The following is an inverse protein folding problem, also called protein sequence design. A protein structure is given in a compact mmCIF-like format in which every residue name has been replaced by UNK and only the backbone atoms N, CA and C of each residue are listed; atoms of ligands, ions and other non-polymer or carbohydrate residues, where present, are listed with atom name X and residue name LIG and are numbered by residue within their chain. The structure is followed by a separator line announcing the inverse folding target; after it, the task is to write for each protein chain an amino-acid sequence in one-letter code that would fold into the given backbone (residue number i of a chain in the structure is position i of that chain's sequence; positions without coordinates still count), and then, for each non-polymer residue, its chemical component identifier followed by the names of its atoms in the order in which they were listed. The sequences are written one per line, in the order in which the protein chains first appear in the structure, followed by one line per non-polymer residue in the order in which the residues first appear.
data_IF_038439322494
#
_entry.id   IF_038439322494
#
_cell.length_a   1.000
_cell.length_b   1.000
_cell.length_c   1.000
_cell.angle_alpha   90.00
_cell.angle_beta   90.00
_cell.angle_gamma   90.00
#
_symmetry.space_group_name_H-M   'P 1'
#
loop_
_entity.id
_entity.type
_entity.pdbx_description
1 polymer ?
#
# COMPACT_ATOMS: atom_id res chain seq x y z
N UNK A 1 80.54 -35.42 72.65
CA UNK A 1 79.94 -36.39 71.84
C UNK A 1 78.46 -36.45 72.26
N UNK A 2 77.41 -36.47 71.50
CA UNK A 2 76.21 -36.63 72.16
C UNK A 2 75.57 -37.88 72.25
N UNK A 3 74.82 -37.78 72.90
CA UNK A 3 74.34 -39.07 73.60
C UNK A 3 73.38 -39.73 72.71
N UNK A 4 72.98 -40.71 72.52
CA UNK A 4 71.87 -41.50 71.38
C UNK A 4 70.87 -41.17 72.09
N UNK A 5 70.12 -40.84 73.07
CA UNK A 5 69.09 -39.87 73.44
C UNK A 5 68.66 -38.93 72.83
N UNK A 6 69.86 -38.06 72.77
CA UNK A 6 69.43 -36.53 71.79
C UNK A 6 69.71 -36.60 70.59
N UNK A 7 70.48 -37.78 70.06
CA UNK A 7 70.26 -37.82 68.63
C UNK A 7 69.63 -38.33 68.41
N UNK A 8 68.29 -39.54 68.31
CA UNK A 8 67.42 -39.76 68.01
C UNK A 8 65.71 -38.81 68.57
N UNK A 9 66.27 -37.98 69.40
CA UNK A 9 65.12 -36.73 69.98
C UNK A 9 65.23 -35.84 68.63
N UNK A 10 66.52 -35.34 68.04
CA UNK A 10 66.61 -34.58 66.97
C UNK A 10 66.22 -35.23 65.68
N UNK A 11 66.41 -36.52 65.52
CA UNK A 11 66.32 -36.84 64.14
C UNK A 11 64.59 -36.77 64.63
N UNK A 12 63.52 -37.25 65.92
CA UNK A 12 62.21 -36.82 65.68
C UNK A 12 61.78 -35.62 65.27
N UNK A 13 62.40 -34.99 66.21
CA UNK A 13 62.54 -33.12 65.89
C UNK A 13 62.42 -33.08 64.33
N UNK A 14 63.40 -33.09 63.86
CA UNK A 14 64.11 -32.91 62.28
C UNK A 14 62.42 -33.98 61.68
N UNK A 15 61.51 -34.87 61.95
CA UNK A 15 60.76 -35.23 61.21
C UNK A 15 59.86 -34.73 61.12
N UNK A 16 59.47 -34.31 62.24
CA UNK A 16 58.27 -33.35 62.61
C UNK A 16 58.32 -31.99 61.71
N UNK A 17 59.61 -31.87 61.86
CA UNK A 17 59.64 -30.41 61.21
C UNK A 17 59.71 -30.41 59.52
N UNK A 18 60.37 -31.66 58.61
CA UNK A 18 59.90 -31.81 57.72
C UNK A 18 58.60 -32.03 56.88
N UNK A 19 57.70 -32.99 58.20
CA UNK A 19 56.59 -33.11 57.59
C UNK A 19 55.99 -31.47 57.85
N UNK A 20 55.59 -31.10 58.75
CA UNK A 20 55.22 -29.79 58.54
C UNK A 20 55.52 -28.84 57.33
N UNK A 21 56.20 -29.02 57.11
CA UNK A 21 56.91 -28.36 55.85
C UNK A 21 56.38 -28.84 54.70
N UNK A 22 56.19 -30.37 54.27
CA UNK A 22 55.26 -30.82 53.31
C UNK A 22 53.81 -30.23 53.47
N UNK A 23 53.13 -30.35 54.84
CA UNK A 23 52.40 -29.88 55.29
C UNK A 23 51.48 -28.73 55.20
N UNK A 24 52.64 -27.50 55.02
CA UNK A 24 52.07 -25.96 54.80
C UNK A 24 51.94 -25.80 52.98
N UNK A 25 51.89 -26.94 51.99
CA UNK A 25 51.32 -27.04 50.98
C UNK A 25 49.60 -27.37 50.87
N UNK A 26 49.06 -27.91 52.16
CA UNK A 26 47.41 -28.36 52.34
C UNK A 26 47.31 -28.01 53.67
N UNK A 27 46.01 -26.67 52.97
CA UNK A 27 45.89 -25.64 54.35
C UNK A 27 45.04 -26.34 55.48
N UNK A 28 44.57 -27.63 55.47
CA UNK A 28 43.50 -28.32 56.22
C UNK A 28 44.23 -29.38 57.30
N UNK A 29 45.32 -29.33 57.52
CA UNK A 29 45.89 -30.15 58.29
C UNK A 29 46.74 -29.74 59.74
N UNK A 30 46.72 -30.71 60.56
CA UNK A 30 47.12 -30.72 61.79
C UNK A 30 48.17 -29.87 62.17
N UNK A 31 48.35 -28.44 63.04
CA UNK A 31 49.60 -28.23 63.62
C UNK A 31 50.50 -28.55 64.61
N UNK A 32 51.83 -29.08 63.99
CA UNK A 32 52.31 -29.94 64.29
C UNK A 32 53.72 -29.10 65.23
N UNK A 33 53.39 -28.22 65.40
CA UNK A 33 54.56 -27.48 66.42
C UNK A 33 54.33 -27.29 67.68
N UNK A 34 53.10 -27.62 68.24
CA UNK A 34 53.14 -27.94 70.03
C UNK A 34 54.03 -29.25 70.23
N UNK A 35 53.37 -30.10 69.17
CA UNK A 35 54.02 -31.17 69.70
C UNK A 35 55.70 -31.04 69.03
N UNK A 36 56.45 -30.70 68.78
CA UNK A 36 57.86 -29.68 68.52
C UNK A 36 57.71 -29.62 70.19
N UNK A 37 57.73 -28.85 70.53
CA UNK A 37 57.79 -28.24 72.17
C UNK A 37 57.90 -29.62 73.00
N UNK A 38 56.36 -30.35 72.81
CA UNK A 38 56.11 -31.58 73.78
C UNK A 38 57.64 -32.84 74.06
N UNK A 39 58.03 -32.91 72.39
CA UNK A 39 59.42 -33.92 72.19
C UNK A 39 60.66 -33.18 72.82
N UNK A 40 60.88 -31.81 72.69
CA UNK A 40 61.96 -31.61 73.28
C UNK A 40 62.31 -31.53 74.56
N UNK A 41 60.66 -30.85 75.29
CA UNK A 41 60.47 -31.19 76.61
C UNK A 41 60.60 -32.53 77.51
N UNK A 42 60.34 -33.44 76.58
CA UNK A 42 60.49 -34.93 77.02
C UNK A 42 61.73 -35.44 77.14
N UNK A 43 62.41 -34.90 75.86
CA UNK A 43 63.96 -34.87 75.65
C UNK A 43 64.94 -34.65 76.99
N UNK A 44 64.61 -33.53 76.85
CA UNK A 44 65.41 -32.39 78.05
C UNK A 44 64.73 -33.04 79.41
N UNK A 45 64.01 -34.01 79.76
CA UNK A 45 63.56 -34.12 80.92
C UNK A 45 64.44 -35.99 81.10
N UNK A 46 64.15 -36.59 80.16
CA UNK A 46 64.63 -38.22 80.00
C UNK A 46 66.09 -38.02 80.02
N UNK A 47 66.86 -36.66 78.86
CA UNK A 47 68.13 -37.04 79.14
C UNK A 47 69.17 -36.57 80.36
N UNK A 48 68.10 -35.81 80.96
CA UNK A 48 68.62 -35.28 82.71
C UNK A 48 68.32 -36.85 83.64
N UNK A 49 67.56 -37.63 83.51
CA UNK A 49 66.72 -38.61 84.54
C UNK A 49 67.76 -40.12 84.05
N UNK A 50 68.35 -40.00 82.91
CA UNK A 50 69.42 -41.06 82.09
C UNK A 50 70.66 -40.67 82.29
N UNK A 51 71.48 -39.92 82.63
CA UNK A 51 72.30 -39.66 82.80
C UNK A 51 73.35 -38.85 84.12
N UNK A 52 72.70 -39.47 85.47
CA UNK A 52 72.91 -38.72 86.84
C UNK A 52 74.09 -38.77 87.52
N UNK A 53 75.24 -39.53 86.31
CA UNK A 53 76.60 -39.73 87.37
C UNK A 53 77.41 -38.98 85.88
N UNK A 54 77.42 -37.76 86.00
CA UNK A 54 78.51 -37.08 85.26
C UNK A 54 79.23 -35.68 86.08
N UNK A 55 80.53 -36.17 86.09
CA UNK A 55 81.26 -35.36 87.41
C UNK A 55 81.41 -34.26 86.88
N UNK A 56 80.51 -33.15 85.89
CA UNK A 56 80.29 -31.96 85.79
C UNK A 56 78.56 -31.30 85.85
N UNK A 57 78.29 -31.58 86.81
CA UNK A 57 76.88 -31.18 86.64
C UNK A 57 76.39 -29.81 85.66
N UNK A 58 77.85 -28.91 85.24
CA UNK A 58 77.09 -27.94 84.31
C UNK A 58 76.49 -27.93 82.86
N UNK A 59 77.46 -29.48 82.93
CA UNK A 59 77.94 -30.04 81.63
C UNK A 59 76.29 -30.64 81.11
N UNK A 60 75.91 -31.19 81.64
CA UNK A 60 74.56 -31.89 82.18
C UNK A 60 73.22 -31.28 81.75
N UNK A 61 73.34 -29.93 82.35
CA UNK A 61 72.54 -29.01 82.52
C UNK A 61 72.59 -28.22 80.99
N UNK A 62 73.49 -28.20 80.59
CA UNK A 62 73.62 -27.32 79.42
C UNK A 62 73.34 -28.46 78.26
N UNK A 63 73.34 -29.67 78.07
CA UNK A 63 73.16 -30.40 77.11
C UNK A 63 71.76 -30.78 77.02
N UNK A 64 71.03 -31.17 78.61
CA UNK A 64 70.09 -31.46 78.68
C UNK A 64 68.82 -29.87 78.48
N UNK A 65 69.24 -29.19 78.34
CA UNK A 65 68.46 -27.70 77.75
C UNK A 65 68.23 -27.65 76.30
N UNK A 66 69.32 -27.99 75.79
CA UNK A 66 69.75 -27.90 73.83
C UNK A 66 68.89 -28.34 73.33
N UNK A 67 67.94 -29.70 73.76
CA UNK A 67 66.97 -29.81 73.10
C UNK A 67 65.59 -29.15 72.82
N UNK A 68 65.38 -28.76 74.55
CA UNK A 68 64.07 -27.66 74.69
C UNK A 68 64.56 -26.31 73.43
N UNK A 69 65.73 -25.92 73.79
CA UNK A 69 65.73 -24.61 72.90
C UNK A 69 65.88 -25.09 71.79
N UNK A 70 66.14 -26.30 71.11
CA UNK A 70 65.94 -26.36 69.60
C UNK A 70 64.68 -26.40 69.29
N UNK A 71 63.64 -27.02 69.93
CA UNK A 71 62.54 -27.19 69.60
C UNK A 71 61.54 -26.18 69.91
N UNK A 72 62.30 -24.85 70.87
CA UNK A 72 61.68 -23.85 71.06
C UNK A 72 61.99 -22.56 69.96
N UNK A 73 62.79 -23.21 69.48
CA UNK A 73 63.40 -22.35 67.79
C UNK A 73 63.07 -22.88 66.60
N UNK A 74 62.23 -24.18 66.53
CA UNK A 74 62.00 -24.56 65.38
C UNK A 74 60.31 -24.72 65.64
N UNK A 75 59.52 -24.47 66.85
CA UNK A 75 58.03 -24.17 67.17
C UNK A 75 57.91 -22.30 66.74
N UNK A 76 58.91 -21.52 67.26
CA UNK A 76 58.61 -20.17 66.64
C UNK A 76 58.59 -20.11 64.99
N UNK A 77 59.54 -20.68 64.30
CA UNK A 77 59.56 -21.05 62.56
C UNK A 77 58.37 -21.31 62.32
N UNK A 78 57.71 -22.34 62.26
CA UNK A 78 56.94 -23.28 62.38
C UNK A 78 55.50 -22.85 62.60
N UNK A 79 55.52 -21.32 63.75
CA UNK A 79 53.81 -20.95 63.82
C UNK A 79 53.87 -19.74 63.14
N UNK A 80 55.15 -19.05 62.98
CA UNK A 80 55.17 -18.19 61.79
C UNK A 80 54.25 -18.45 60.40
N UNK A 81 55.21 -19.55 59.72
CA UNK A 81 55.06 -20.03 58.56
C UNK A 81 53.73 -20.26 58.54
N UNK A 82 52.78 -20.76 59.54
CA UNK A 82 51.32 -21.31 59.72
C UNK A 82 50.56 -20.17 60.07
N UNK A 83 50.84 -19.14 60.13
CA UNK A 83 50.18 -17.95 60.69
C UNK A 83 50.33 -17.18 59.41
N UNK A 84 51.13 -17.19 58.04
CA UNK A 84 51.47 -16.63 57.21
C UNK A 84 50.27 -17.42 56.10
N UNK A 85 50.08 -18.35 55.62
CA UNK A 85 49.92 -19.46 55.23
C UNK A 85 48.33 -19.38 55.28
N UNK A 86 47.52 -19.38 56.56
CA UNK A 86 46.21 -18.74 57.19
C UNK A 86 45.49 -17.21 56.46
N UNK A 87 46.17 -15.98 56.26
CA UNK A 87 46.74 -14.87 56.65
C UNK A 87 46.85 -14.66 54.10
N UNK A 88 47.35 -15.32 53.91
CA UNK A 88 47.36 -15.48 52.72
C UNK A 88 45.89 -15.97 52.06
N UNK A 89 45.48 -17.00 52.58
CA UNK A 89 44.46 -17.91 52.20
C UNK A 89 43.40 -17.24 52.62
N UNK A 90 43.25 -16.27 53.81
CA UNK A 90 41.78 -15.25 54.18
C UNK A 90 42.38 -14.43 52.78
N UNK A 91 43.09 -13.38 52.48
CA UNK A 91 42.96 -12.87 51.09
C UNK A 91 42.82 -13.28 50.01
N UNK A 92 43.62 -14.19 49.80
CA UNK A 92 42.93 -14.81 47.99
C UNK A 92 41.32 -15.38 47.80
N UNK A 93 40.45 -15.65 48.96
CA UNK A 93 38.93 -15.72 49.25
C UNK A 93 38.36 -14.52 49.52
N UNK A 94 38.89 -13.43 50.27
CA UNK A 94 38.25 -12.13 50.27
C UNK A 94 38.56 -11.22 48.13
N UNK A 95 39.87 -11.26 47.92
CA UNK A 95 39.74 -11.23 46.81
C UNK A 95 39.27 -11.85 46.01
N UNK A 96 39.15 -13.08 46.03
CA UNK A 96 37.97 -13.91 44.78
C UNK A 96 36.28 -13.43 45.17
N UNK A 97 35.86 -13.65 46.79
CA UNK A 97 34.82 -13.00 46.50
C UNK A 97 34.58 -11.70 46.18
N UNK A 98 35.37 -10.77 46.34
CA UNK A 98 35.22 -9.05 45.50
C UNK A 98 34.79 -9.60 43.90
N UNK A 99 35.81 -10.19 43.76
CA UNK A 99 35.87 -11.03 42.28
C UNK A 99 34.40 -11.48 41.70
N UNK A 100 34.14 -12.19 42.53
CA UNK A 100 32.29 -12.59 42.17
C UNK A 100 31.27 -11.77 42.39
N UNK A 101 31.30 -10.69 43.34
CA UNK A 101 30.13 -9.94 43.61
C UNK A 101 30.36 -8.62 42.38
N UNK A 102 31.45 -8.18 41.81
CA UNK A 102 31.54 -7.48 40.72
C UNK A 102 31.27 -8.29 39.40
N UNK A 103 31.52 -9.14 39.13
CA UNK A 103 31.13 -9.75 38.06
C UNK A 103 29.41 -10.30 38.50
N UNK A 104 29.08 -10.35 38.94
CA UNK A 104 27.25 -10.41 39.46
C UNK A 104 27.11 -9.25 39.43
N UNK A 105 27.53 -7.74 39.76
CA UNK A 105 27.04 -6.53 39.37
C UNK A 105 26.88 -6.17 38.45
N UNK A 106 27.94 -6.18 37.61
CA UNK A 106 28.07 -6.56 35.66
C UNK A 106 27.08 -7.33 35.42
N UNK A 107 27.03 -8.25 35.35
CA UNK A 107 25.68 -9.06 34.96
C UNK A 107 24.74 -8.75 35.25
N UNK A 108 24.23 -8.11 36.36
CA UNK A 108 23.00 -7.66 36.63
C UNK A 108 22.44 -6.07 35.79
N UNK A 109 23.42 -5.55 35.45
CA UNK A 109 23.57 -4.32 34.76
C UNK A 109 23.36 -4.52 33.32
N UNK A 110 24.11 -5.43 32.69
CA UNK A 110 24.15 -5.62 31.31
C UNK A 110 22.41 -6.73 31.32
N UNK A 111 22.09 -7.06 32.42
CA UNK A 111 20.20 -7.78 31.84
C UNK A 111 19.25 -6.60 32.14
N UNK A 112 19.63 -5.35 32.77
CA UNK A 112 19.20 -4.33 33.26
C UNK A 112 18.67 -3.34 31.93
N UNK A 113 20.11 -2.92 31.25
CA UNK A 113 20.52 -2.65 29.85
C UNK A 113 19.82 -3.17 28.67
N UNK A 114 20.03 -4.83 29.15
CA UNK A 114 19.04 -5.21 27.92
C UNK A 114 17.52 -5.82 27.93
N UNK A 115 17.01 -5.22 29.09
CA UNK A 115 15.65 -5.40 29.31
C UNK A 115 15.04 -3.92 28.92
N UNK A 116 15.67 -3.14 29.37
CA UNK A 116 15.54 -1.56 29.31
C UNK A 116 15.13 -1.52 27.42
N UNK A 117 16.13 -1.98 26.48
CA UNK A 117 16.45 -1.95 24.90
C UNK A 117 15.25 -2.72 24.30
N UNK A 118 14.95 -3.62 25.16
CA UNK A 118 13.84 -4.74 24.73
C UNK A 118 12.33 -4.07 24.44
N UNK A 119 12.45 -3.44 25.91
CA UNK A 119 11.04 -2.60 25.88
C UNK A 119 11.44 -1.98 24.99
N UNK A 120 12.38 -0.72 24.39
CA UNK A 120 12.55 0.16 23.85
C UNK A 120 12.15 0.04 22.32
N UNK A 121 12.92 -1.02 21.84
CA UNK A 121 12.29 -1.69 20.78
C UNK A 121 10.94 -2.42 20.52
N UNK A 122 10.40 -3.10 21.50
CA UNK A 122 8.73 -3.53 21.65
C UNK A 122 7.87 -2.06 21.80
N UNK A 123 8.23 -1.11 22.39
CA UNK A 123 7.25 0.46 22.06
C UNK A 123 7.64 0.92 20.50
N UNK A 124 8.46 0.95 19.93
CA UNK A 124 8.95 1.51 18.42
C UNK A 124 7.94 0.73 17.57
N UNK A 125 8.53 -1.42 17.91
CA UNK A 125 7.12 -1.86 16.97
C UNK A 125 5.98 -1.30 16.79
N UNK A 126 5.39 -1.46 18.04
CA UNK A 126 4.09 -1.16 18.13
C UNK A 126 3.39 0.28 17.95
N UNK A 127 4.51 1.51 17.64
CA UNK A 127 4.13 2.56 17.39
C UNK A 127 4.21 2.70 15.68
N UNK A 128 4.77 1.94 15.16
CA UNK A 128 5.40 1.66 13.87
C UNK A 128 4.19 0.86 13.19
N UNK A 129 3.92 -0.33 14.06
CA UNK A 129 2.74 -0.96 13.70
C UNK A 129 0.96 0.01 13.52
N UNK A 130 0.95 0.50 14.78
CA UNK A 130 -0.25 1.68 15.09
C UNK A 130 -0.09 2.81 13.86
N UNK A 131 1.24 3.47 13.19
CA UNK A 131 1.19 4.28 12.24
C UNK A 131 0.76 3.43 10.77
N UNK A 132 1.02 2.49 10.78
CA UNK A 132 0.83 1.75 9.17
C UNK A 132 -0.91 1.44 9.42
N UNK A 133 -1.21 1.11 10.72
CA UNK A 133 -2.57 0.82 10.50
C UNK A 133 -3.57 1.75 10.26
N UNK A 134 -3.46 3.04 10.62
CA UNK A 134 -3.90 4.22 10.36
C UNK A 134 -3.54 4.89 9.03
N UNK A 135 -2.66 4.60 8.49
CA UNK A 135 -2.01 4.69 7.59
C UNK A 135 -3.25 4.25 6.33
N UNK A 136 -3.01 2.73 6.87
CA UNK A 136 -4.12 1.77 5.88
C UNK A 136 -5.32 2.27 5.86
N UNK A 137 -5.90 2.66 7.04
CA UNK A 137 -7.78 2.77 7.32
C UNK A 137 -7.54 4.60 6.43
N UNK A 138 -6.71 5.16 6.14
CA UNK A 138 -6.75 6.86 5.44
C UNK A 138 -6.80 5.97 4.21
N UNK A 139 -5.94 5.58 3.65
CA UNK A 139 -6.02 4.81 2.43
C UNK A 139 -7.45 4.53 1.87
N UNK A 140 -7.82 3.24 2.60
CA UNK A 140 -9.21 2.43 2.64
C UNK A 140 -10.59 3.53 2.75
N UNK A 141 -10.31 4.47 3.30
CA UNK A 141 -11.29 5.87 3.31
C UNK A 141 -11.31 6.88 1.99
N UNK A 142 -10.09 6.88 1.60
CA UNK A 142 -9.78 7.77 -0.08
C UNK A 142 -10.40 6.66 -0.78
N UNK A 143 -10.11 5.25 -1.18
CA UNK A 143 -10.17 4.46 -2.04
C UNK A 143 -11.76 3.94 -2.05
N UNK A 144 -12.82 4.20 -1.11
CA UNK A 144 -13.86 4.29 -0.88
C UNK A 144 -14.72 5.62 -1.48
N UNK A 145 -14.32 6.87 -0.86
CA UNK A 145 -14.73 7.59 -1.87
C UNK A 145 -14.18 7.94 -3.58
N UNK A 146 -13.06 7.17 -3.83
CA UNK A 146 -12.97 6.84 -4.72
C UNK A 146 -14.21 5.74 -5.69
N UNK A 147 -14.46 4.71 -5.32
CA UNK A 147 -15.79 3.95 -5.79
C UNK A 147 -16.70 4.74 -5.55
N UNK A 148 -17.15 5.56 -4.54
CA UNK A 148 -17.90 6.26 -4.64
C UNK A 148 -18.54 7.22 -5.97
N UNK A 149 -17.51 7.94 -6.04
CA UNK A 149 -17.00 8.42 -7.40
C UNK A 149 -17.12 7.64 -8.63
N UNK A 150 -16.25 6.47 -8.73
CA UNK A 150 -16.64 5.94 -9.62
C UNK A 150 -18.19 4.69 -10.31
N UNK A 151 -19.05 4.75 -9.28
CA UNK A 151 -19.70 4.38 -9.26
C UNK A 151 -20.79 5.34 -9.89
N UNK A 152 -20.32 6.90 -9.48
CA UNK A 152 -21.87 7.73 -9.77
C UNK A 152 -21.00 8.06 -11.73
N UNK A 153 -19.55 7.99 -11.65
CA UNK A 153 -19.32 8.55 -12.98
C UNK A 153 -19.73 7.09 -14.01
N UNK A 154 -19.64 5.90 -13.63
CA UNK A 154 -20.37 4.38 -14.53
C UNK A 154 -21.79 4.99 -14.56
N UNK A 155 -22.94 5.66 -13.83
CA UNK A 155 -24.22 5.74 -14.28
C UNK A 155 -24.48 7.00 -15.09
N UNK A 156 -23.11 7.97 -14.79
CA UNK A 156 -23.22 9.09 -15.81
C UNK A 156 -22.87 8.83 -16.82
N UNK A 157 -22.26 7.97 -17.32
CA UNK A 157 -21.27 7.17 -18.85
C UNK A 157 -22.70 6.26 -19.22
N UNK A 158 -23.59 5.58 -18.48
CA UNK A 158 -24.52 4.81 -19.04
C UNK A 158 -25.88 5.89 -19.55
N UNK A 159 -25.56 7.15 -18.85
CA UNK A 159 -26.53 8.09 -19.18
C UNK A 159 -26.30 8.58 -20.83
N UNK A 160 -24.77 9.08 -20.76
CA UNK A 160 -24.07 9.51 -21.94
C UNK A 160 -24.11 8.41 -23.05
N UNK A 161 -24.06 6.90 -23.15
CA UNK A 161 -24.58 6.04 -23.81
C UNK A 161 -25.83 6.21 -24.52
N UNK A 162 -26.59 5.88 -23.69
CA UNK A 162 -28.20 6.83 -24.24
C UNK A 162 -28.26 7.66 -24.94
N UNK A 163 -27.82 8.69 -24.30
CA UNK A 163 -27.47 10.09 -24.94
C UNK A 163 -27.31 9.58 -26.59
N UNK A 164 -25.66 9.02 -26.53
CA UNK A 164 -25.19 8.52 -27.74
C UNK A 164 -26.19 8.47 -28.94
N UNK A 165 -26.53 7.29 -28.57
CA UNK A 165 -28.22 6.56 -29.04
C UNK A 165 -29.29 7.56 -29.38
N UNK A 166 -29.53 8.09 -28.86
CA UNK A 166 -30.92 8.90 -28.77
C UNK A 166 -30.22 10.20 -30.20
N UNK A 167 -28.60 10.48 -29.91
CA UNK A 167 -27.92 11.48 -31.08
C UNK A 167 -28.17 10.64 -32.24
N UNK A 168 -27.55 9.61 -32.51
CA UNK A 168 -26.89 8.51 -33.79
C UNK A 168 -28.80 8.12 -33.97
N UNK A 169 -29.38 7.85 -33.36
CA UNK A 169 -31.08 7.69 -34.33
C UNK A 169 -31.50 8.90 -34.72
N UNK A 170 -31.14 10.14 -34.19
CA UNK A 170 -31.52 11.78 -34.77
C UNK A 170 -30.79 11.91 -35.88
N UNK A 171 -28.76 11.55 -35.98
CA UNK A 171 -28.38 11.74 -37.34
C UNK A 171 -29.18 10.52 -38.19
N UNK A 172 -29.28 9.59 -37.91
CA UNK A 172 -30.22 8.38 -39.22
C UNK A 172 -31.21 9.31 -39.52
N UNK A 173 -32.41 9.76 -38.58
CA UNK A 173 -33.09 10.19 -39.49
C UNK A 173 -33.28 11.66 -40.13
N UNK A 174 -32.37 12.03 -40.01
CA UNK A 174 -31.96 13.42 -40.57
C UNK A 174 -31.83 13.09 -41.92
N UNK A 175 -30.47 12.15 -41.99
CA UNK A 175 -30.13 11.66 -43.22
C UNK A 175 -30.42 10.90 -44.26
N UNK A 176 -31.29 9.66 -43.68
CA UNK A 176 -32.45 8.84 -43.88
C UNK A 176 -33.67 9.00 -44.33
N UNK A 177 -34.29 10.19 -44.01
CA UNK A 177 -35.56 10.68 -44.12
C UNK A 177 -35.67 11.94 -44.26
N UNK A 178 -35.40 13.67 -43.65
CA UNK A 178 -35.38 14.56 -43.85
C UNK A 178 -34.69 15.16 -44.84
N UNK A 179 -33.15 14.77 -45.12
CA UNK A 179 -32.49 14.89 -46.35
C UNK A 179 -33.26 14.38 -47.81
N UNK A 180 -33.57 13.13 -47.90
CA UNK A 180 -34.44 12.66 -49.01
C UNK A 180 -35.84 13.65 -48.87
N UNK A 181 -36.69 13.98 -47.75
CA UNK A 181 -38.06 14.57 -48.09
C UNK A 181 -37.71 15.83 -48.77
N UNK A 182 -36.45 16.58 -48.31
CA UNK A 182 -36.54 18.32 -48.58
C UNK A 182 -36.18 17.79 -49.87
N UNK A 183 -35.19 16.91 -50.46
CA UNK A 183 -35.06 16.64 -52.17
C UNK A 183 -35.94 16.94 -52.94
N UNK A 184 -36.83 15.84 -52.17
CA UNK A 184 -37.85 15.43 -53.17
C UNK A 184 -39.00 16.39 -52.73
N UNK A 185 -38.95 17.47 -52.18
CA UNK A 185 -39.67 18.77 -51.91
C UNK A 185 -39.54 19.87 -52.98
N UNK A 186 -37.91 19.70 -53.15
CA UNK A 186 -36.91 20.64 -54.49
C UNK A 186 -37.33 19.93 -55.82
N UNK A 187 -37.33 19.07 -56.00
CA UNK A 187 -37.35 17.87 -57.30
C UNK A 187 -39.23 18.75 -57.59
N UNK A 188 -39.86 18.31 -56.82
CA UNK A 188 -41.46 18.58 -57.01
C UNK A 188 -41.78 19.75 -57.02
N UNK A 189 -40.65 20.66 -56.63
CA UNK A 189 -40.95 22.61 -57.40
C UNK A 189 -40.75 22.89 -58.68
N UNK A 190 -39.51 22.09 -58.60
CA UNK A 190 -38.73 21.91 -60.63
C UNK A 190 -40.18 21.21 -61.32
N UNK A 191 -40.07 20.36 -61.20
CA UNK A 191 -41.61 19.62 -62.11
C UNK A 191 -42.78 20.77 -61.99
N UNK A 192 -43.10 21.18 -60.77
CA UNK A 192 -44.00 22.12 -60.70
C UNK A 192 -43.75 23.31 -61.69
N UNK A 193 -42.83 24.03 -62.00
CA UNK A 193 -42.32 25.14 -62.41
C UNK A 193 -42.35 24.90 -64.05
N UNK A 194 -41.85 23.13 -64.54
CA UNK A 194 -41.99 22.45 -65.78
C UNK A 194 -43.43 22.62 -66.28
N UNK A 195 -44.32 22.04 -65.62
CA UNK A 195 -45.69 21.75 -65.66
C UNK A 195 -46.33 22.86 -65.71
N UNK A 196 -45.75 24.40 -65.46
CA UNK A 196 -46.70 25.62 -65.15
C UNK A 196 -46.14 26.23 -66.73
N UNK A 197 -44.85 26.06 -67.22
CA UNK A 197 -44.25 26.53 -67.58
C UNK A 197 -45.27 26.22 -69.27
N UNK A 198 -45.07 24.94 -69.38
CA UNK A 198 -45.50 23.60 -70.37
C UNK A 198 -47.31 24.32 -70.44
N UNK A 199 -48.06 24.42 -69.76
CA UNK A 199 -49.12 24.37 -69.60
C UNK A 199 -49.49 25.67 -70.22
N UNK A 200 -48.65 26.92 -69.74
CA UNK A 200 -48.73 28.15 -70.15
C UNK A 200 -48.47 28.52 -72.03
N UNK A 201 -47.67 27.75 -71.91
CA UNK A 201 -47.38 27.23 -73.62
C UNK A 201 -48.59 26.70 -74.32
N UNK A 202 -49.14 26.10 -73.87
CA UNK A 202 -50.37 25.09 -74.29
C UNK A 202 -51.13 26.46 -74.74
N UNK A 203 -51.81 26.90 -73.73
CA UNK A 203 -52.97 28.59 -73.61
C UNK A 203 -52.40 29.20 -74.49
N UNK A 204 -51.53 29.60 -74.87
CA UNK A 204 -50.83 30.71 -75.76
C UNK A 204 -50.90 29.87 -76.76
N UNK A 205 -50.67 28.95 -77.46
CA UNK A 205 -50.92 28.55 -78.28
C UNK A 205 -52.57 28.28 -78.85
N UNK A 206 -53.12 27.82 -77.55
CA UNK A 206 -54.70 27.64 -78.02
C UNK A 206 -55.57 28.87 -78.57
N UNK A 207 -54.91 30.48 -77.43
CA UNK A 207 -55.34 31.25 -78.08
C UNK A 207 -55.16 31.76 -78.80
N UNK A 208 -53.92 32.00 -80.24
CA UNK A 208 -53.72 31.95 -81.07
C UNK A 208 -54.23 31.15 -81.90
N UNK A 209 -54.69 29.95 -81.89
CA UNK A 209 -55.46 28.97 -82.75
C UNK A 209 -56.49 29.61 -83.23
N UNK A 210 -57.42 30.04 -81.76
CA UNK A 210 -58.40 30.43 -81.72
C UNK A 210 -58.51 31.91 -82.63
N UNK A 211 -57.25 32.95 -82.60
CA UNK A 211 -57.55 33.88 -83.19
C UNK A 211 -57.19 33.93 -84.39
N UNK A 212 -56.82 33.00 -85.20
CA UNK A 212 -56.37 32.12 -86.71
C UNK A 212 -57.71 31.54 -87.51
N UNK A 213 -57.99 30.54 -86.56
CA UNK A 213 -59.56 30.48 -86.82
C UNK A 213 -61.01 31.36 -86.94
N UNK A 214 -60.62 32.79 -86.40
CA UNK A 214 -62.18 33.60 -86.42
C UNK A 214 -61.49 34.76 -87.35
N UNK A 215 -60.05 34.14 -87.95
CA UNK A 215 -59.60 35.10 -89.03
C UNK A 215 -60.11 34.33 -90.59
N UNK A 216 -60.21 33.27 -90.92
CA UNK A 216 -60.81 32.47 -91.75
C UNK A 216 -62.47 32.60 -91.46
N UNK A 217 -63.16 32.91 -90.76
CA UNK A 217 -65.08 33.02 -90.38
C UNK A 217 -64.86 34.20 -91.07
N UNK A 218 -63.85 35.60 -90.92
CA UNK A 218 -64.24 36.79 -91.64
C UNK A 218 -63.96 36.82 -92.66
N UNK A 219 -62.90 35.83 -93.40
CA UNK A 219 -62.81 35.89 -94.55
C UNK A 219 -64.12 35.04 -95.61
N UNK A 220 -64.74 33.94 -94.93
CA UNK A 220 -65.86 33.32 -95.41
C UNK A 220 -67.36 34.29 -95.75
N UNK A 221 -67.34 35.16 -94.87
CA UNK A 221 -68.61 36.56 -94.05
C UNK A 221 -68.15 37.28 -95.72
N UNK A 222 -66.81 37.48 -95.85
CA UNK A 222 -66.35 38.39 -96.91
C UNK A 222 -66.88 38.08 -98.65
N UNK A 223 -66.64 36.29 -98.44
CA UNK A 223 -66.12 36.16 -99.80
C UNK A 223 -68.03 35.67 -99.95
N UNK A 224 -68.94 35.94 -98.50
CA UNK A 224 -70.10 35.28 -98.85
C UNK A 224 -70.73 37.10 -99.21
N UNK A 225 -70.65 38.21 -98.64
CA UNK A 225 -70.89 39.28 -99.11
C UNK A 225 -70.70 39.88 -100.26
N UNK A 226 -69.34 39.27 -101.19
CA UNK A 226 -68.93 39.18 -102.39
C UNK A 226 -69.67 38.59 -103.40
N UNK A 227 -70.20 37.16 -103.24
CA UNK A 227 -71.06 36.33 -103.77
C UNK A 227 -72.53 37.29 -104.12
N UNK A 228 -72.83 38.04 -102.58
CA UNK A 228 -74.60 38.70 -102.82
C UNK A 228 -74.68 40.09 -103.45
N UNK A 229 -73.15 40.67 -103.72
CA UNK A 229 -73.10 42.12 -104.26
C UNK A 229 -72.93 41.51 -105.77
N UNK A 230 -72.49 40.71 -105.94
CA UNK A 230 -72.55 39.88 -107.87
C UNK A 230 -74.06 39.36 -108.50
N UNK A 231 -74.46 38.89 -107.24
CA UNK A 231 -76.12 38.54 -107.62
C UNK A 231 -76.78 39.95 -107.91
N UNK A 232 -76.36 41.48 -107.53
CA UNK A 232 -76.92 42.71 -107.49
C UNK A 232 -77.05 43.03 -108.69
N UNK A 233 -76.00 42.68 -109.57
CA UNK A 233 -75.98 43.81 -110.83
C UNK A 233 -76.82 44.43 -111.81
N UNK A 234 -78.05 43.71 -111.15
CA UNK A 234 -79.19 44.35 -112.53
C UNK A 234 -79.91 45.06 -111.63
N UNK A 235 -79.63 46.82 -111.02
CA UNK A 235 -81.30 47.81 -111.34
C UNK A 235 -80.52 48.87 -111.15
N UNK A 236 -81.93 49.85 -111.06
CA UNK A 236 -81.18 51.65 -111.34
C UNK A 236 -81.05 52.78 -109.85
N UNK A 237 -79.97 53.38 -110.66
CA UNK A 237 -79.42 54.48 -109.89
C UNK A 237 -79.88 55.10 -108.79
N UNK A 238 -81.02 55.07 -108.21
CA UNK A 238 -81.62 55.36 -107.24
C UNK A 238 -81.66 54.14 -105.58
N UNK A 239 -81.47 53.11 -106.47
CA UNK A 239 -81.10 51.86 -105.61
C UNK A 239 -79.69 52.00 -105.53
N UNK A 240 -78.81 52.14 -106.51
CA UNK A 240 -77.30 52.07 -106.30
C UNK A 240 -77.02 52.93 -105.13
N UNK A 241 -77.44 54.29 -104.86
CA UNK A 241 -77.30 54.96 -103.83
C UNK A 241 -77.69 54.34 -102.73
N UNK A 242 -78.80 53.96 -102.36
CA UNK A 242 -79.62 53.21 -101.18
C UNK A 242 -78.30 51.67 -100.72
N UNK A 243 -77.98 50.96 -101.55
CA UNK A 243 -77.49 50.12 -101.40
C UNK A 243 -75.88 50.49 -101.02
N UNK A 244 -74.92 51.49 -102.15
CA UNK A 244 -73.87 51.85 -101.35
C UNK A 244 -73.94 52.59 -99.69
N UNK A 245 -74.92 53.41 -99.74
CA UNK A 245 -75.18 53.57 -98.55
C UNK A 245 -75.20 52.47 -97.43
N UNK A 246 -76.53 51.50 -97.57
CA UNK A 246 -76.33 50.03 -96.85
C UNK A 246 -75.59 49.24 -96.60
N UNK A 247 -74.49 49.26 -97.55
CA UNK A 247 -73.56 48.57 -97.86
C UNK A 247 -72.08 49.39 -97.15
N UNK A 248 -72.24 50.42 -97.09
CA UNK A 248 -71.07 51.36 -96.37
C UNK A 248 -71.48 51.22 -95.29
N UNK A 249 -72.63 51.35 -94.75
CA UNK A 249 -73.45 50.62 -93.20
C UNK A 249 -72.90 50.27 -93.01
N UNK A 250 -73.17 49.15 -93.31
CA UNK A 250 -72.68 47.22 -92.88
C UNK A 250 -71.20 47.07 -93.20
N UNK A 251 -71.00 47.88 -94.02
CA UNK A 251 -68.74 47.38 -93.88
C UNK A 251 -68.79 48.32 -92.91
N UNK A 252 -68.95 49.35 -92.18
CA UNK A 252 -68.65 50.38 -91.39
C UNK A 252 -69.06 49.47 -90.15
N UNK A 253 -70.01 48.83 -89.67
CA UNK A 253 -70.79 48.31 -88.70
C UNK A 253 -69.66 46.80 -88.08
N UNK A 254 -69.24 46.05 -89.40
CA UNK A 254 -68.65 45.24 -90.11
C UNK A 254 -66.59 45.51 -89.01
N UNK A 255 -66.45 46.62 -89.41
CA UNK A 255 -65.29 46.97 -89.69
C UNK A 255 -64.98 47.49 -87.68
N UNK A 256 -65.66 48.42 -87.39
CA UNK A 256 -65.60 48.63 -86.04
C UNK A 256 -66.31 47.70 -85.10
N UNK A 257 -66.76 46.41 -85.20
CA UNK A 257 -66.71 44.95 -84.66
C UNK A 257 -65.45 44.25 -84.49
N UNK A 258 -64.81 44.55 -85.67
CA UNK A 258 -63.67 44.06 -86.06
C UNK A 258 -62.29 44.76 -85.42
N UNK A 259 -62.64 46.26 -85.47
CA UNK A 259 -61.19 47.18 -84.68
C UNK A 259 -61.99 46.87 -83.28
N UNK A 260 -63.28 46.87 -82.64
CA UNK A 260 -63.17 46.67 -81.11
C UNK A 260 -62.99 45.37 -80.51
N UNK A 261 -62.59 44.07 -81.33
CA UNK A 261 -62.14 42.97 -81.18
C UNK A 261 -60.65 42.89 -81.26
N UNK A 262 -59.86 43.71 -82.20
CA UNK A 262 -58.66 43.97 -82.06
C UNK A 262 -58.21 44.71 -81.48
N UNK A 263 -58.80 45.35 -79.99
CA UNK A 263 -58.71 46.81 -79.19
C UNK A 263 -58.77 45.63 -78.02
N UNK A 264 -59.66 44.53 -78.16
CA UNK A 264 -60.01 43.62 -77.26
C UNK A 264 -58.90 42.63 -76.50
N UNK A 265 -58.49 42.29 -78.17
CA UNK A 265 -57.31 41.16 -78.11
C UNK A 265 -56.00 42.20 -77.51
N UNK A 266 -55.81 43.13 -78.09
CA UNK A 266 -54.19 43.40 -77.44
C UNK A 266 -54.65 43.99 -76.10
N UNK A 267 -55.59 44.26 -75.42
CA UNK A 267 -55.58 44.91 -74.06
C UNK A 267 -55.67 43.30 -73.16
N UNK A 268 -56.29 42.32 -73.96
CA UNK A 268 -55.98 40.58 -73.18
C UNK A 268 -54.67 40.28 -73.49
N UNK A 269 -53.85 40.81 -74.80
CA UNK A 269 -52.61 39.97 -74.89
C UNK A 269 -51.29 40.99 -73.84
N UNK A 270 -51.93 42.18 -73.57
CA UNK A 270 -50.81 43.23 -72.94
C UNK A 270 -51.13 42.70 -71.71
N UNK A 271 -52.44 42.13 -70.90
CA UNK A 271 -52.62 41.13 -69.71
C UNK A 271 -51.94 40.29 -69.72
N UNK A 272 -52.05 39.44 -70.41
CA UNK A 272 -51.27 38.31 -70.76
C UNK A 272 -49.71 38.55 -70.42
N UNK A 273 -49.38 39.52 -71.31
CA UNK A 273 -47.65 40.03 -71.29
C UNK A 273 -47.52 40.47 -69.45
N UNK A 274 -47.98 40.90 -69.06
CA UNK A 274 -48.16 41.80 -67.66
C UNK A 274 -48.09 40.53 -66.60
N UNK A 275 -48.95 39.62 -66.92
CA UNK A 275 -49.14 38.26 -66.28
C UNK A 275 -47.78 37.14 -66.19
N UNK A 276 -47.59 37.15 -67.30
CA UNK A 276 -46.01 36.38 -67.61
C UNK A 276 -44.84 36.87 -67.31
N UNK A 277 -44.59 38.49 -67.40
CA UNK A 277 -43.88 39.24 -66.65
C UNK A 277 -43.61 39.12 -65.26
N UNK A 278 -44.63 39.13 -64.78
CA UNK A 278 -44.92 38.44 -62.70
C UNK A 278 -44.62 37.56 -62.64
N UNK A 279 -45.16 36.89 -63.42
CA UNK A 279 -44.88 35.27 -63.27
C UNK A 279 -43.38 35.08 -63.43
N UNK A 280 -42.80 34.89 -64.40
CA UNK A 280 -41.22 34.96 -64.55
C UNK A 280 -40.38 35.94 -63.77
N UNK A 281 -40.79 36.67 -63.15
CA UNK A 281 -40.17 37.43 -61.62
C UNK A 281 -40.38 36.51 -60.28
N UNK A 282 -41.19 36.33 -60.06
CA UNK A 282 -41.65 35.45 -59.18
C UNK A 282 -40.97 33.76 -59.29
N UNK A 283 -41.28 32.94 -60.33
CA UNK A 283 -40.03 32.42 -61.14
C UNK A 283 -38.51 32.12 -60.38
N UNK A 284 -38.07 33.27 -60.85
CA UNK A 284 -36.55 33.50 -60.82
C UNK A 284 -36.35 33.66 -58.81
N UNK A 285 -37.76 34.52 -58.33
CA UNK A 285 -37.30 34.52 -57.02
C UNK A 285 -36.87 32.92 -56.45
N UNK A 286 -38.29 32.33 -56.69
CA UNK A 286 -38.25 30.87 -56.27
C UNK A 286 -36.79 29.88 -56.45
N UNK A 287 -36.39 30.40 -57.87
CA UNK A 287 -35.20 29.24 -58.20
C UNK A 287 -33.99 29.75 -57.21
N UNK A 288 -33.67 31.37 -57.12
CA UNK A 288 -32.74 31.79 -56.02
C UNK A 288 -32.82 31.20 -54.97
N UNK A 289 -33.78 30.94 -54.00
CA UNK A 289 -34.27 30.38 -52.82
C UNK A 289 -34.06 29.50 -52.64
N UNK A 290 -34.75 28.04 -53.79
CA UNK A 290 -34.44 26.91 -54.09
C UNK A 290 -33.00 26.57 -53.66
N UNK A 291 -31.94 27.45 -54.69
CA UNK A 291 -30.76 27.47 -55.00
C UNK A 291 -30.29 28.00 -53.69
N UNK A 292 -30.56 28.82 -52.72
CA UNK A 292 -29.63 28.81 -51.60
C UNK A 292 -30.37 28.14 -50.43
N UNK A 293 -31.31 27.37 -50.03
CA UNK A 293 -31.92 26.25 -49.45
C UNK A 293 -30.71 24.90 -49.93
N UNK A 294 -30.56 24.67 -50.87
CA UNK A 294 -29.72 23.70 -51.64
C UNK A 294 -28.27 24.02 -51.37
N UNK A 295 -27.81 25.03 -51.25
CA UNK A 295 -26.20 25.29 -50.63
C UNK A 295 -26.01 25.44 -48.96
N UNK A 296 -27.48 25.56 -48.46
CA UNK A 296 -27.40 25.41 -47.03
C UNK A 296 -27.08 23.95 -46.60
N UNK A 297 -28.50 22.96 -47.11
CA UNK A 297 -28.51 21.64 -47.34
C UNK A 297 -27.24 21.08 -47.22
N UNK A 298 -26.31 21.10 -48.33
CA UNK A 298 -25.16 21.12 -48.41
C UNK A 298 -24.26 21.53 -47.40
N UNK A 299 -24.11 22.65 -46.43
CA UNK A 299 -23.28 22.77 -45.71
C UNK A 299 -23.75 22.47 -44.35
N UNK A 300 -25.56 22.29 -44.23
CA UNK A 300 -26.07 21.46 -43.01
C UNK A 300 -25.39 20.02 -43.10
N UNK A 301 -25.43 19.42 -44.19
CA UNK A 301 -25.08 17.89 -43.88
C UNK A 301 -23.38 17.48 -44.17
N UNK A 302 -22.26 18.56 -44.15
CA UNK A 302 -21.23 18.54 -44.21
C UNK A 302 -20.85 18.52 -42.97
N UNK A 303 -21.64 19.52 -41.64
CA UNK A 303 -21.52 20.05 -40.21
C UNK A 303 -22.21 18.71 -39.79
N UNK A 304 -22.82 18.13 -39.95
CA UNK A 304 -23.86 16.80 -39.96
C UNK A 304 -22.76 15.57 -39.72
N UNK A 305 -21.72 15.83 -40.65
CA UNK A 305 -21.17 14.23 -40.54
C UNK A 305 -19.61 14.40 -40.25
N UNK A 306 -19.18 15.99 -40.08
CA UNK A 306 -18.30 16.21 -38.49
C UNK A 306 -18.64 16.25 -37.29
N UNK A 307 -19.76 16.51 -36.98
CA UNK A 307 -20.56 16.03 -36.04
C UNK A 307 -20.50 14.82 -35.47
N UNK A 308 -21.31 13.84 -36.44
CA UNK A 308 -21.14 12.29 -36.61
C UNK A 308 -19.94 11.62 -36.44
N UNK A 309 -18.64 11.75 -36.61
CA UNK A 309 -17.34 11.53 -36.45
C UNK A 309 -16.92 12.19 -35.07
N UNK A 310 -16.73 13.29 -34.63
CA UNK A 310 -16.98 14.13 -33.40
C UNK A 310 -17.73 13.32 -32.57
N UNK A 311 -18.69 12.62 -32.47
CA UNK A 311 -19.19 11.85 -31.56
C UNK A 311 -18.95 10.36 -31.58
N UNK A 312 -18.46 9.88 -32.15
CA UNK A 312 -18.04 8.58 -32.87
C UNK A 312 -16.94 8.54 -31.69
N UNK A 313 -16.09 10.01 -32.08
CA UNK A 313 -14.54 9.89 -31.16
C UNK A 313 -14.78 9.72 -29.39
N UNK A 314 -15.96 10.76 -29.83
CA UNK A 314 -16.39 10.77 -28.25
C UNK A 314 -17.02 9.74 -27.54
N UNK A 315 -17.82 8.73 -28.27
CA UNK A 315 -17.78 7.05 -27.39
C UNK A 315 -16.92 6.01 -27.44
N UNK A 316 -15.89 6.03 -28.02
CA UNK A 316 -14.45 5.77 -28.25
C UNK A 316 -13.76 5.83 -26.71
N UNK A 317 -13.66 7.45 -26.75
CA UNK A 317 -13.04 8.22 -25.50
C UNK A 317 -13.68 7.53 -23.95
N UNK A 318 -14.64 7.72 -24.06
CA UNK A 318 -15.74 7.37 -23.44
C UNK A 318 -15.44 5.64 -22.88
N UNK A 319 -15.23 4.56 -23.87
CA UNK A 319 -15.49 3.28 -23.40
C UNK A 319 -13.89 3.15 -23.10
N UNK A 320 -13.11 3.73 -23.47
CA UNK A 320 -11.95 3.59 -22.65
C UNK A 320 -11.87 3.81 -21.14
N UNK A 321 -12.71 5.10 -21.09
CA UNK A 321 -12.37 5.39 -19.85
C UNK A 321 -13.28 4.75 -18.61
N UNK A 322 -14.58 3.67 -19.08
CA UNK A 322 -15.24 3.09 -18.43
C UNK A 322 -14.63 1.87 -18.02
N UNK A 323 -13.94 1.25 -18.95
CA UNK A 323 -12.54 -0.23 -18.68
C UNK A 323 -11.59 0.39 -17.75
N UNK A 324 -11.15 1.80 -17.91
CA UNK A 324 -10.31 1.95 -16.80
C UNK A 324 -10.87 1.75 -15.41
N UNK A 325 -12.35 2.35 -15.27
CA UNK A 325 -12.90 3.07 -13.56
C UNK A 325 -12.84 0.67 -13.55
N UNK A 326 -13.39 0.54 -14.45
CA UNK A 326 -13.64 -0.99 -14.07
C UNK A 326 -11.81 -1.70 -13.41
N UNK A 327 -11.13 -1.29 -14.13
CA UNK A 327 -9.78 -1.68 -13.88
C UNK A 327 -9.25 -1.46 -12.55
N UNK A 328 -9.74 0.15 -11.70
CA UNK A 328 -9.39 0.62 -10.65
C UNK A 328 -10.13 -0.40 -9.64
N UNK A 329 -11.17 -0.80 -10.01
CA UNK A 329 -12.57 -1.53 -9.11
C UNK A 329 -11.49 -2.77 -8.57
N UNK A 330 -10.58 -3.38 -9.77
CA UNK A 330 -9.80 -4.73 -9.11
C UNK A 330 -8.98 -4.67 -8.26
N UNK A 331 -7.79 -3.65 -8.93
CA UNK A 331 -7.11 -3.05 -7.85
C UNK A 331 -7.12 -2.50 -6.62
N UNK A 332 -8.81 -1.87 -6.27
CA UNK A 332 -9.03 -1.72 -4.99
C UNK A 332 -9.05 -2.65 -4.44
N UNK A 333 -10.02 -4.19 -4.75
CA UNK A 333 -10.29 -5.24 -4.69
C UNK A 333 -9.02 -6.16 -4.26
N UNK A 334 -8.25 -6.16 -5.54
CA UNK A 334 -6.64 -6.72 -4.54
C UNK A 334 -5.87 -5.70 -3.12
N UNK A 335 -6.04 -4.77 -3.54
CA UNK A 335 -5.33 -3.90 -2.32
C UNK A 335 -6.14 -4.51 -0.90
N UNK A 336 -7.48 -4.33 -0.80
CA UNK A 336 -7.87 -5.29 0.39
C UNK A 336 -7.94 -6.25 0.43
N UNK A 337 -7.41 -7.76 -0.47
CA UNK A 337 -6.98 -8.74 -0.08
C UNK A 337 -5.90 -8.54 0.67
N UNK A 338 -4.88 -7.63 0.14
CA UNK A 338 -3.68 -7.50 0.32
C UNK A 338 -3.37 -6.98 1.87
N UNK A 339 -4.17 -6.16 2.30
CA UNK A 339 -4.35 -5.83 3.62
C UNK A 339 -4.93 -6.37 4.78
N UNK A 340 -5.79 -7.79 4.01
CA UNK A 340 -6.58 -8.94 5.10
C UNK A 340 -5.31 -9.64 5.56
N UNK A 341 -3.98 -9.72 4.41
CA UNK A 341 -2.95 -10.67 4.01
C UNK A 341 -1.90 -10.35 5.33
N UNK A 342 -1.70 -8.89 4.85
CA UNK A 342 -0.71 -7.97 6.04
C UNK A 342 -1.31 -8.08 7.50
N UNK A 343 -2.78 -7.82 7.46
CA UNK A 343 -2.66 -8.18 8.93
C UNK A 343 -2.64 -9.82 9.71
N UNK A 344 -2.87 -10.41 9.08
CA UNK A 344 -2.95 -11.49 9.38
C UNK A 344 -1.64 -12.01 9.42
N UNK A 345 -0.77 -11.43 8.88
CA UNK A 345 0.78 -11.35 8.75
C UNK A 345 1.60 -10.92 10.34
N UNK A 346 1.04 -10.00 10.56
CA UNK A 346 1.05 -8.69 11.66
C UNK A 346 0.57 -9.58 12.56
N UNK A 347 -0.53 -9.79 12.69
CA UNK A 347 -1.44 -10.92 13.74
C UNK A 347 0.06 -11.96 14.19
N UNK A 348 0.28 -12.85 12.96
CA UNK A 348 1.06 -14.10 13.66
C UNK A 348 2.70 -13.72 14.20
N UNK A 349 3.13 -12.40 13.45
CA UNK A 349 4.28 -12.04 13.64
C UNK A 349 4.27 -11.61 15.31
N UNK A 350 3.12 -11.20 16.04
CA UNK A 350 2.63 -10.62 17.17
C UNK A 350 2.78 -12.08 18.44
N UNK A 351 2.09 -13.17 17.30
CA UNK A 351 2.38 -14.23 18.41
C UNK A 351 3.53 -15.03 18.22
N UNK A 352 4.74 -15.22 17.73
CA UNK A 352 5.78 -15.63 17.46
C UNK A 352 6.74 -14.70 18.22
N UNK A 353 6.50 -13.58 18.52
CA UNK A 353 7.29 -12.65 19.46
C UNK A 353 6.81 -12.72 20.60
N UNK A 354 5.25 -13.07 21.05
CA UNK A 354 5.09 -13.24 22.65
C UNK A 354 5.60 -15.00 23.20
N UNK A 355 5.42 -15.59 21.80
CA UNK A 355 5.93 -17.00 21.94
C UNK A 355 7.35 -17.27 22.53
N UNK A 356 8.09 -16.17 21.84
CA UNK A 356 9.53 -15.98 21.30
C UNK A 356 10.12 -15.75 23.02
N UNK A 357 9.72 -14.15 23.39
CA UNK A 357 9.43 -14.04 24.88
C UNK A 357 8.75 -15.01 26.07
N UNK A 358 8.05 -15.54 25.85
CA UNK A 358 7.63 -16.48 27.05
C UNK A 358 8.92 -17.89 26.98
N UNK A 359 9.00 -18.26 25.78
CA UNK A 359 10.32 -19.09 26.16
C UNK A 359 11.85 -18.97 26.23
N UNK A 360 11.84 -17.17 26.21
CA UNK A 360 12.82 -16.83 26.98
C UNK A 360 13.16 -16.33 28.28
N UNK A 361 11.84 -16.36 28.54
CA UNK A 361 11.51 -16.57 29.95
C UNK A 361 11.72 -17.37 31.02
N UNK A 362 11.10 -18.59 30.26
CA UNK A 362 11.28 -19.89 30.54
C UNK A 362 12.94 -20.49 30.59
N UNK A 363 12.94 -20.59 29.41
CA UNK A 363 14.73 -20.27 29.97
C UNK A 363 15.56 -19.93 31.05
N UNK A 364 15.11 -18.02 31.73
CA UNK A 364 15.76 -17.42 32.12
C UNK A 364 15.46 -18.28 33.40
N UNK A 365 13.90 -18.71 33.77
CA UNK A 365 13.89 -19.39 35.04
C UNK A 365 14.24 -20.66 35.57
N UNK A 366 14.56 -21.49 34.33
CA UNK A 366 15.27 -22.04 34.10
C UNK A 366 17.08 -22.39 34.90
N UNK A 367 17.30 -21.56 34.18
CA UNK A 367 18.98 -20.61 34.67
C UNK A 367 18.73 -20.40 36.06
N UNK A 368 18.20 -19.80 36.31
CA UNK A 368 17.90 -19.12 37.52
C UNK A 368 17.80 -20.49 38.77
N UNK A 369 17.04 -21.31 38.20
CA UNK A 369 16.74 -22.41 39.59
C UNK A 369 18.51 -23.52 39.50
N UNK A 370 18.75 -23.57 37.79
CA UNK A 370 19.97 -23.84 37.92
C UNK A 370 21.49 -23.57 38.68
N UNK A 371 21.11 -22.18 38.61
CA UNK A 371 22.40 -21.03 39.31
C UNK A 371 21.87 -21.11 41.16
N UNK A 372 20.53 -21.36 40.85
CA UNK A 372 20.28 -21.49 42.32
C UNK A 372 20.74 -22.95 43.06
N UNK A 373 20.64 -23.97 42.22
CA UNK A 373 21.13 -24.94 42.97
C UNK A 373 22.45 -25.82 42.90
N UNK A 374 23.53 -24.54 42.18
CA UNK A 374 24.94 -24.84 42.51
C UNK A 374 25.11 -24.16 43.13
N UNK A 375 24.65 -22.99 43.40
CA UNK A 375 24.91 -22.11 44.66
C UNK A 375 24.94 -23.18 46.12
N UNK A 376 23.27 -23.21 46.22
CA UNK A 376 23.24 -24.31 47.13
C UNK A 376 23.81 -25.78 47.66
N UNK A 377 24.49 -26.27 46.12
CA UNK A 377 25.38 -27.12 46.26
C UNK A 377 26.80 -26.77 46.19
N UNK A 378 27.32 -25.46 46.77
CA UNK A 378 27.99 -25.33 47.00
C UNK A 378 28.58 -24.67 47.98
N UNK A 379 27.30 -24.01 48.96
CA UNK A 379 26.68 -23.94 49.85
C UNK A 379 26.78 -25.04 50.79
N UNK A 380 26.39 -25.87 50.76
CA UNK A 380 26.17 -27.70 51.33
C UNK A 380 27.68 -27.97 51.27
N UNK A 381 28.29 -27.73 50.08
CA UNK A 381 29.78 -28.79 50.21
C UNK A 381 30.48 -27.61 51.20
N UNK A 382 30.83 -26.08 51.10
CA UNK A 382 31.25 -25.73 52.09
C UNK A 382 30.62 -25.89 53.63
N UNK A 383 29.50 -25.90 53.78
CA UNK A 383 28.94 -26.56 55.34
C UNK A 383 29.67 -27.80 55.51
N UNK A 384 29.61 -28.78 54.52
CA UNK A 384 29.59 -30.57 54.64
C UNK A 384 31.10 -30.51 55.44
N UNK A 385 31.95 -29.44 54.55
CA UNK A 385 33.26 -29.04 54.83
C UNK A 385 33.76 -28.98 56.18
N UNK A 386 32.84 -27.58 56.81
CA UNK A 386 32.88 -27.40 57.71
C UNK A 386 32.22 -28.26 59.26
N UNK A 387 31.19 -29.06 58.86
CA UNK A 387 30.77 -30.32 60.00
C UNK A 387 31.34 -31.23 59.38
N UNK A 388 32.67 -31.78 58.89
CA UNK A 388 33.61 -32.71 58.95
C UNK A 388 34.85 -32.03 59.72
N UNK A 389 34.71 -30.79 59.46
CA UNK A 389 35.81 -30.75 60.43
C UNK A 389 35.62 -29.82 61.61
N UNK A 390 34.37 -29.60 61.93
CA UNK A 390 33.77 -29.86 63.44
C UNK A 390 33.27 -31.21 64.24
N UNK A 391 33.15 -31.67 63.72
CA UNK A 391 33.08 -33.64 63.77
C UNK A 391 33.44 -34.13 64.41
N UNK A 392 35.06 -34.31 63.16
CA UNK A 392 36.20 -34.72 63.83
C UNK A 392 37.18 -34.17 64.89
N UNK A 393 36.73 -32.70 65.32
CA UNK A 393 37.05 -31.79 66.21
C UNK A 393 36.05 -32.27 67.20
N UNK A 394 35.00 -32.57 67.39
CA UNK A 394 33.89 -33.12 68.60
C UNK A 394 34.31 -34.75 68.81
N UNK A 395 34.32 -35.82 68.01
CA UNK A 395 35.13 -36.77 68.25
C UNK A 395 36.24 -37.13 68.59
N UNK A 396 37.26 -36.50 68.57
CA UNK A 396 38.45 -36.15 69.00
C UNK A 396 38.01 -35.37 70.46
N UNK A 397 37.77 -34.55 70.73
CA UNK A 397 37.14 -34.21 71.91
C UNK A 397 36.99 -35.22 72.61
N UNK A 398 36.09 -36.16 72.50
CA UNK A 398 35.12 -37.49 73.30
C UNK A 398 36.26 -37.77 73.56
N UNK A 399 36.90 -38.80 72.30
CA UNK A 399 38.24 -39.44 72.87
C UNK A 399 38.78 -38.95 73.97
N UNK A 400 39.51 -37.72 73.74
CA UNK A 400 40.48 -37.12 74.84
C UNK A 400 39.67 -36.93 76.28
N UNK A 401 38.28 -36.92 76.07
CA UNK A 401 37.65 -36.60 77.64
C UNK A 401 37.34 -37.79 78.03
N UNK A 402 37.16 -39.15 77.11
CA UNK A 402 37.01 -40.32 77.52
C UNK A 402 38.84 -40.86 78.37
N UNK A 403 39.39 -40.85 77.49
CA UNK A 403 40.96 -41.09 77.84
C UNK A 403 41.41 -40.21 79.30
N UNK A 404 40.52 -39.09 79.40
CA UNK A 404 40.96 -38.13 80.43
C UNK A 404 40.08 -38.94 81.99
N UNK A 405 38.84 -39.27 81.64
CA UNK A 405 38.52 -39.93 82.62
C UNK A 405 38.61 -41.60 83.10
N UNK A 406 40.05 -42.17 81.91
CA UNK A 406 40.02 -43.42 82.64
C UNK A 406 41.16 -43.17 83.06
N UNK A 407 42.63 -41.99 82.97
CA UNK A 407 43.34 -41.95 84.14
C UNK A 407 43.19 -41.20 85.17
N UNK A 408 41.79 -40.93 85.53
CA UNK A 408 41.65 -40.16 86.98
C UNK A 408 41.34 -41.16 87.69
N UNK A 409 41.57 -42.91 87.80
CA UNK A 409 40.81 -44.22 88.73
C UNK A 409 41.68 -44.97 89.30
N UNK A 410 43.35 -44.95 88.84
CA UNK A 410 44.33 -45.99 88.97
C UNK A 410 45.50 -45.16 89.50
N UNK A 411 45.34 -45.18 91.13
CA UNK A 411 46.10 -45.07 92.09
C UNK A 411 45.83 -44.57 93.73
N UNK A 412 44.99 -45.52 94.08
CA UNK A 412 44.68 -45.85 95.61
C UNK A 412 44.85 -46.83 95.60
N UNK A 413 45.94 -47.58 96.03
CA UNK A 413 46.56 -48.93 96.99
C UNK A 413 48.33 -48.61 96.87
#
# INVERSE_FOLDING_TARGET
MFDNDLLLAFAFMAILFLRQISILKHPNKINYAPLMIGVGAISSVVHFIIHPDVTNVILLLRESFLPLLVSLLLYIVMNILHQTQQTQSARTKDEFSQFIVSQVSELKEFMADLEGRMILSQQEDREAQKNLTEKFKGDIKALNAIEINQSRFLEKFDEMQEWHKGVSKAFDNFTNVQLPELDNVVHKHIDMLRVAEQDHYNQTKATLQKALENKYDVSEDIESLKENLTSMRAISDDIAKAITKHTLEQLSGITKAFENQIVSLKSHTEGVSTALYEGENRLNSIREQSEMIMKQMVLSSKKMNELEEKNSGLHDIYTTIKDLVEEIEHIKADYVKSQAQLSSIVSNLSRAQQEEINSVKEQMEDLIVILTKKIDNSLDKLHEHYHIASQDITDSVKVLAKKAQIKGYTDLN
#
